data_IF_283618227989
#
_entry.id   IF_283618227989
#
_cell.length_a   1.000
_cell.length_b   1.000
_cell.length_c   1.000
_cell.angle_alpha   90.00
_cell.angle_beta   90.00
_cell.angle_gamma   90.00
#
_symmetry.space_group_name_H-M   'P 1'
#
loop_
_entity.id
_entity.type
_entity.pdbx_description
1 polymer ?
#
# COMPACT_ATOMS: atom_id res chain seq x y z
N UNK A 1 23.69 -29.30 39.92
CA UNK A 1 24.15 -27.77 39.80
C UNK A 1 23.94 -27.65 37.87
N UNK A 2 23.13 -26.52 37.73
CA UNK A 2 22.68 -26.84 36.07
C UNK A 2 24.19 -25.93 35.49
N UNK A 3 24.49 -26.42 34.18
CA UNK A 3 25.01 -26.02 33.46
C UNK A 3 24.32 -25.29 32.60
N UNK A 4 24.04 -23.63 32.74
CA UNK A 4 23.31 -22.90 32.00
C UNK A 4 23.73 -22.66 30.61
N UNK A 5 23.61 -22.71 29.70
CA UNK A 5 24.24 -22.62 28.16
C UNK A 5 23.58 -21.18 27.29
N UNK A 6 24.67 -19.95 27.03
CA UNK A 6 24.84 -19.59 26.59
C UNK A 6 23.41 -19.06 25.07
N UNK A 7 22.64 -18.35 24.62
CA UNK A 7 21.75 -18.43 23.86
C UNK A 7 20.99 -16.99 23.53
N UNK A 8 21.79 -16.24 22.87
CA UNK A 8 22.30 -14.63 21.74
C UNK A 8 20.74 -14.08 22.01
N UNK A 9 20.56 -13.00 22.67
CA UNK A 9 19.51 -12.07 22.70
C UNK A 9 19.66 -10.95 21.85
N UNK A 10 18.77 -11.51 20.58
CA UNK A 10 18.18 -10.95 19.19
C UNK A 10 17.03 -9.82 19.59
N UNK A 11 17.96 -8.94 20.06
CA UNK A 11 16.77 -7.45 20.74
C UNK A 11 16.61 -7.16 18.86
N UNK A 12 15.39 -7.26 18.76
CA UNK A 12 14.96 -6.93 17.73
C UNK A 12 15.18 -5.52 17.41
N UNK A 13 15.81 -4.96 16.35
CA UNK A 13 16.46 -3.64 16.57
C UNK A 13 15.11 -2.74 15.65
N UNK A 14 14.02 -2.42 16.57
CA UNK A 14 12.98 -1.58 16.19
C UNK A 14 13.61 0.16 15.69
N UNK A 15 13.42 0.03 14.27
CA UNK A 15 13.67 1.87 13.85
C UNK A 15 12.50 2.51 13.93
N UNK A 16 12.84 3.04 14.77
CA UNK A 16 11.90 4.84 14.77
C UNK A 16 11.75 5.66 13.79
N UNK A 17 11.42 5.55 12.63
CA UNK A 17 11.32 6.77 11.47
C UNK A 17 10.45 7.64 11.94
N UNK A 18 11.04 8.89 11.97
CA UNK A 18 9.91 9.59 13.05
C UNK A 18 9.97 10.63 11.49
N UNK A 19 8.79 10.81 10.82
CA UNK A 19 8.40 11.62 9.85
C UNK A 19 7.51 13.22 10.17
N UNK A 20 8.46 14.24 10.33
CA UNK A 20 7.21 15.74 10.26
C UNK A 20 6.22 15.51 9.88
N UNK A 21 5.26 15.76 10.16
CA UNK A 21 3.65 16.18 9.69
C UNK A 21 3.96 16.96 8.57
N UNK A 22 4.72 16.49 6.96
CA UNK A 22 3.45 16.75 5.73
C UNK A 22 1.69 16.66 5.42
N UNK A 23 1.44 17.39 4.74
CA UNK A 23 0.13 17.37 4.47
C UNK A 23 0.36 16.10 3.95
N UNK A 24 -0.52 15.05 3.86
CA UNK A 24 -0.82 13.69 3.72
C UNK A 24 -0.91 13.85 2.28
N UNK A 25 -0.02 13.55 1.32
CA UNK A 25 -0.51 13.66 -0.01
C UNK A 25 -1.84 12.01 -0.05
N UNK A 26 -2.13 12.87 -0.03
CA UNK A 26 -3.86 11.31 -0.67
C UNK A 26 -3.83 11.01 -2.01
N UNK A 27 -4.13 9.90 -1.82
CA UNK A 27 -3.88 9.00 -3.12
C UNK A 27 -4.71 8.02 -3.22
N UNK A 28 -6.16 8.42 -4.61
CA UNK A 28 -6.59 6.86 -4.43
C UNK A 28 -6.46 6.21 -6.25
N UNK A 29 -6.70 4.69 -5.99
CA UNK A 29 -6.91 4.37 -7.07
C UNK A 29 -7.80 3.15 -6.90
N UNK A 30 -8.30 2.35 -8.64
CA UNK A 30 -9.37 1.81 -8.31
C UNK A 30 -9.05 0.48 -8.97
N UNK A 31 -8.76 -0.60 -8.30
CA UNK A 31 -8.57 -2.21 -8.72
C UNK A 31 -9.62 -2.72 -9.04
N UNK A 32 -9.57 -3.64 -10.46
CA UNK A 32 -10.35 -4.44 -11.03
C UNK A 32 -9.74 -6.11 -10.46
N UNK A 33 -10.40 -7.01 -11.24
CA UNK A 33 -9.91 -7.95 -10.98
C UNK A 33 -8.16 -8.32 -10.85
N UNK A 34 -8.01 -9.09 -9.70
CA UNK A 34 -6.77 -9.71 -9.34
C UNK A 34 -6.03 -8.56 -8.65
N UNK A 35 -6.28 -7.27 -8.42
CA UNK A 35 -5.75 -6.26 -8.25
C UNK A 35 -5.10 -5.53 -9.28
N UNK A 36 -5.52 -5.86 -10.32
CA UNK A 36 -5.20 -5.04 -11.20
C UNK A 36 -5.76 -3.48 -11.55
N UNK A 37 -4.94 -2.56 -11.78
CA UNK A 37 -4.97 -0.75 -11.91
C UNK A 37 -5.70 -0.42 -12.55
N UNK A 38 -7.49 0.05 -12.76
CA UNK A 38 -8.14 0.28 -13.18
C UNK A 38 -8.20 1.85 -13.64
N UNK A 39 -7.95 2.22 -12.77
CA UNK A 39 -8.35 4.04 -12.67
C UNK A 39 -6.83 4.76 -11.44
N UNK A 40 -6.37 5.53 -11.66
CA UNK A 40 -5.60 6.03 -10.69
C UNK A 40 -5.46 7.71 -10.75
N UNK A 41 -5.23 8.26 -9.63
CA UNK A 41 -5.09 9.80 -10.30
C UNK A 41 -3.62 10.07 -10.15
N UNK A 42 -3.50 11.51 -10.57
CA UNK A 42 -2.41 12.08 -11.15
C UNK A 42 -1.31 12.09 -10.24
N UNK A 43 -1.89 12.32 -8.72
CA UNK A 43 -0.35 11.86 -8.39
C UNK A 43 0.54 11.04 -8.01
N UNK A 44 -0.28 9.86 -7.88
CA UNK A 44 0.16 8.67 -7.81
C UNK A 44 1.30 8.03 -9.41
N UNK A 45 1.17 8.50 -10.12
CA UNK A 45 1.79 8.46 -11.41
C UNK A 45 3.13 9.51 -10.87
N UNK A 46 3.32 10.66 -10.41
CA UNK A 46 4.23 11.60 -9.64
C UNK A 46 5.13 10.86 -9.08
N UNK A 47 4.10 10.56 -7.86
CA UNK A 47 4.98 10.33 -6.82
C UNK A 47 5.97 8.91 -6.86
N UNK A 48 5.46 8.24 -7.88
CA UNK A 48 6.30 6.81 -8.41
C UNK A 48 6.78 6.82 -9.27
N UNK A 49 7.16 8.46 -9.60
CA UNK A 49 8.27 8.53 -10.75
C UNK A 49 8.17 8.11 -12.51
N UNK A 50 6.63 8.05 -12.62
CA UNK A 50 5.85 7.41 -14.13
C UNK A 50 5.76 8.70 -14.60
N UNK A 51 6.02 8.55 -16.29
CA UNK A 51 5.52 9.93 -16.80
C UNK A 51 3.91 10.16 -16.82
N UNK A 52 3.51 8.69 -16.75
CA UNK A 52 1.76 8.94 -17.40
C UNK A 52 1.44 8.01 -16.25
N UNK A 53 -0.59 8.26 -16.33
CA UNK A 53 -0.58 7.29 -15.08
C UNK A 53 -1.40 6.09 -16.20
N UNK A 54 -1.17 6.34 -17.33
CA UNK A 54 -1.03 4.98 -18.57
C UNK A 54 0.04 4.16 -18.34
N UNK A 55 0.87 4.36 -17.90
CA UNK A 55 1.83 3.05 -17.33
C UNK A 55 1.38 2.53 -16.42
N UNK A 56 0.35 3.20 -15.17
CA UNK A 56 0.34 1.90 -13.88
C UNK A 56 -1.04 1.69 -14.53
N UNK A 57 -1.76 1.49 -15.76
CA UNK A 57 -3.15 0.75 -16.11
C UNK A 57 -2.55 -0.20 -16.69
N UNK A 58 -3.51 -1.47 -15.67
CA UNK A 58 -3.42 -2.94 -16.07
C UNK A 58 -2.57 -3.56 -15.29
N UNK A 59 -1.47 -2.98 -14.46
CA UNK A 59 -0.54 -3.14 -13.74
C UNK A 59 -0.92 -3.56 -12.45
N UNK A 60 -0.27 -4.89 -11.87
CA UNK A 60 -0.99 -5.47 -10.31
C UNK A 60 -0.22 -4.26 -9.35
N UNK A 61 -1.19 -4.13 -8.10
CA UNK A 61 -1.05 -3.59 -7.45
C UNK A 61 0.71 -3.69 -6.75
N UNK A 62 0.75 -5.30 -6.50
CA UNK A 62 2.01 -5.94 -6.10
C UNK A 62 2.91 -5.64 -6.61
N UNK A 63 3.00 -5.65 -7.18
CA UNK A 63 3.95 -5.01 -8.25
C UNK A 63 4.72 -3.53 -7.62
N UNK A 64 4.19 -2.61 -7.72
CA UNK A 64 4.37 -1.33 -6.67
C UNK A 64 4.21 -1.05 -5.13
N UNK A 65 3.45 -2.28 -4.78
CA UNK A 65 3.45 -2.17 -3.44
C UNK A 65 3.40 -3.89 -2.39
N UNK A 66 4.50 -4.03 -2.98
CA UNK A 66 4.70 -5.83 -3.07
C UNK A 66 4.24 -5.94 -1.34
N UNK A 67 3.61 -5.64 -0.28
CA UNK A 67 3.99 -5.91 0.85
C UNK A 67 2.09 -5.56 1.17
N UNK A 68 1.47 -5.42 0.07
CA UNK A 68 0.09 -4.89 0.36
C UNK A 68 -0.99 -6.19 0.55
N UNK A 69 -1.67 -6.52 1.57
CA UNK A 69 -2.77 -7.09 1.77
C UNK A 69 -4.04 -6.87 0.96
N UNK A 70 -4.11 -7.62 -0.24
CA UNK A 70 -5.57 -7.17 -0.73
C UNK A 70 -7.10 -7.61 -0.20
N UNK A 71 -6.64 -8.75 1.24
CA UNK A 71 -8.26 -8.82 1.48
C UNK A 71 -8.34 -8.61 3.15
N UNK A 72 -7.67 -7.48 3.37
CA UNK A 72 -7.50 -6.43 4.25
C UNK A 72 -8.56 -6.03 4.17
N UNK A 73 -10.02 -6.01 4.98
CA UNK A 73 -11.39 -4.91 4.67
C UNK A 73 -10.93 -3.87 5.98
N UNK A 74 -10.65 -3.07 5.57
CA UNK A 74 -10.90 -1.25 5.84
C UNK A 74 -9.47 -1.26 7.05
N UNK A 75 -8.45 -2.36 7.50
CA UNK A 75 -7.40 -1.82 7.91
C UNK A 75 -6.27 -0.83 7.12
N UNK A 76 -5.94 -0.06 8.27
CA UNK A 76 -4.57 0.66 7.43
C UNK A 76 -3.16 -0.53 7.51
N UNK A 77 -2.80 -0.57 6.67
CA UNK A 77 -1.44 -0.98 6.31
C UNK A 77 -0.08 0.15 5.79
N UNK A 78 0.74 -0.38 6.51
CA UNK A 78 2.14 0.87 6.40
C UNK A 78 2.95 -0.48 6.17
N UNK A 79 3.26 0.71 4.92
CA UNK A 79 4.07 -0.38 3.42
C UNK A 79 5.08 0.56 2.89
N UNK A 80 5.90 -0.17 1.86
CA UNK A 80 6.52 0.74 1.24
C UNK A 80 6.21 0.36 -0.41
N UNK A 81 6.21 1.63 -1.22
CA UNK A 81 5.73 1.61 -2.73
C UNK A 81 7.18 1.27 -3.47
N UNK A 82 7.02 0.91 -4.61
CA UNK A 82 8.31 0.75 -5.33
C UNK A 82 8.33 2.37 -6.25
N UNK A 83 9.39 3.43 -6.50
CA UNK A 83 9.47 4.06 -7.76
C UNK A 83 9.96 3.55 -8.72
N UNK A 84 9.61 3.92 -10.11
CA UNK A 84 10.11 3.58 -10.85
C UNK A 84 12.01 3.47 -10.88
N UNK A 85 12.64 4.15 -10.35
CA UNK A 85 13.88 4.26 -9.89
C UNK A 85 14.71 3.05 -8.95
N UNK A 86 13.41 2.21 -8.44
CA UNK A 86 13.86 1.29 -7.61
C UNK A 86 13.94 1.74 -5.53
N UNK A 87 13.42 3.06 -6.28
CA UNK A 87 13.38 4.09 -4.39
C UNK A 87 12.21 3.25 -3.85
N UNK A 88 12.34 2.54 -2.53
CA UNK A 88 11.09 2.95 -1.60
C UNK A 88 10.60 3.99 -0.91
N UNK A 89 9.51 3.95 -0.70
CA UNK A 89 8.39 5.15 -0.83
C UNK A 89 7.69 4.54 0.67
N UNK A 90 7.43 5.04 1.90
CA UNK A 90 6.51 4.40 2.95
C UNK A 90 5.50 5.21 2.35
N UNK A 91 4.48 4.53 2.41
CA UNK A 91 3.43 4.71 2.21
C UNK A 91 2.56 4.51 3.65
N UNK A 92 1.35 5.07 3.63
CA UNK A 92 0.22 4.30 4.34
C UNK A 92 -1.08 4.25 3.36
N UNK A 93 -1.52 2.90 3.48
CA UNK A 93 -2.47 2.08 2.23
C UNK A 93 -3.46 2.05 3.23
N UNK A 94 -5.05 2.54 2.64
CA UNK A 94 -6.45 1.37 3.47
C UNK A 94 -6.96 1.27 1.90
N UNK A 95 -7.57 -0.13 2.12
CA UNK A 95 -8.33 -0.82 1.11
C UNK A 95 -9.46 -1.32 1.60
N UNK A 96 -10.45 -0.69 0.68
CA UNK A 96 -12.05 -1.11 0.69
C UNK A 96 -12.78 -1.78 -0.69
N UNK A 97 -12.89 -2.80 -0.11
CA UNK A 97 -13.74 -4.10 -1.12
C UNK A 97 -14.74 -3.23 -1.54
N UNK A 98 -14.97 -2.84 -2.52
CA UNK A 98 -16.20 -2.62 -3.25
C UNK A 98 -16.90 -3.71 -3.60
N UNK A 99 -17.74 -4.09 -2.93
CA UNK A 99 -18.60 -5.11 -3.59
C UNK A 99 -19.56 -4.58 -3.89
N UNK A 100 -20.19 -5.18 -5.21
CA UNK A 100 -21.01 -5.24 -5.80
C UNK A 100 -22.46 -4.93 -5.42
N UNK A 101 -23.07 -3.59 -4.79
CA UNK A 101 -24.35 -3.86 -4.45
C UNK A 101 -25.23 -4.48 -5.13
N UNK A 102 -25.12 -5.37 -6.03
CA UNK A 102 -26.16 -6.08 -6.68
C UNK A 102 -26.35 -7.43 -5.90
N UNK A 103 -26.34 -7.36 -4.17
CA UNK A 103 -26.94 -7.46 -3.29
C UNK A 103 -27.77 -6.28 -2.55
N UNK A 104 -28.60 -6.01 -2.84
CA UNK A 104 -29.34 -4.79 -2.91
C UNK A 104 -28.73 -3.30 -2.71
N UNK A 105 -28.96 -2.71 -4.50
CA UNK A 105 -29.72 -1.77 -4.36
C UNK A 105 -29.05 0.06 -3.99
N UNK A 106 -28.64 0.68 -4.33
CA UNK A 106 -27.81 1.92 -4.32
C UNK A 106 -27.52 2.20 -3.19
N UNK A 107 -26.56 3.17 -3.42
CA UNK A 107 -26.54 4.94 -2.87
C UNK A 107 -24.86 5.21 -3.08
N UNK A 108 -24.86 6.35 -4.31
CA UNK A 108 -24.30 7.89 -3.92
C UNK A 108 -23.51 7.80 -2.24
N UNK A 109 -22.27 8.54 -3.00
CA UNK A 109 -21.65 9.79 -1.60
C UNK A 109 -20.25 9.86 -1.32
N UNK A 110 -19.35 11.63 -1.62
CA UNK A 110 -18.26 11.78 -0.97
C UNK A 110 -17.19 11.42 -1.19
#
# INVERSE_FOLDING_TARGET
MENGHIGDGLTARRWLVTVEPVDALSLACTLGAKGRIFRVDDGMATLLGYVSMRELLGTEISKLIPAVKLDCDNEEQHVCALGVRGNSIPVTVRIKAERDPKSETFFRIL
#
